data_IF_250538855796
#
_entry.id   IF_250538855796
#
_cell.length_a   1.000
_cell.length_b   1.000
_cell.length_c   1.000
_cell.angle_alpha   90.00
_cell.angle_beta   90.00
_cell.angle_gamma   90.00
#
_symmetry.space_group_name_H-M   'P 1'
#
loop_
_entity.id
_entity.type
_entity.pdbx_description
1 polymer ?
#
# COMPACT_ATOMS: atom_id res chain seq x y z
N UNK A 1 29.23 15.78 35.47
CA UNK A 1 28.13 15.98 34.54
C UNK A 1 27.42 14.45 34.42
N UNK A 2 27.89 13.08 33.93
CA UNK A 2 28.30 11.76 33.70
C UNK A 2 26.60 11.48 34.66
N UNK A 3 26.47 12.04 36.15
CA UNK A 3 25.44 11.36 36.80
C UNK A 3 23.64 11.93 36.13
N UNK A 4 23.93 13.02 35.63
CA UNK A 4 22.63 13.83 35.34
C UNK A 4 22.35 13.09 34.04
N UNK A 5 22.74 12.36 32.75
CA UNK A 5 22.91 12.17 32.03
C UNK A 5 22.25 10.92 32.34
N UNK A 6 22.62 9.45 32.85
CA UNK A 6 22.27 8.58 33.38
C UNK A 6 20.86 8.59 33.66
N UNK A 7 20.73 9.91 34.90
CA UNK A 7 19.34 9.77 35.26
C UNK A 7 18.17 10.49 34.34
N UNK A 8 18.27 11.39 33.38
CA UNK A 8 17.91 11.78 32.21
C UNK A 8 17.15 10.82 31.43
N UNK A 9 17.90 9.41 31.06
CA UNK A 9 18.02 8.63 30.62
C UNK A 9 17.00 7.64 30.99
N UNK A 10 17.14 7.09 32.08
CA UNK A 10 16.60 6.43 33.39
C UNK A 10 14.98 6.72 33.24
N UNK A 11 14.95 8.20 33.20
CA UNK A 11 13.24 8.63 33.36
C UNK A 11 12.77 8.61 32.19
N UNK A 12 13.36 8.81 31.03
CA UNK A 12 13.13 8.72 29.71
C UNK A 12 12.52 7.45 29.23
N UNK A 13 13.18 6.49 29.70
CA UNK A 13 12.57 5.00 29.79
C UNK A 13 11.78 4.40 30.55
N UNK A 14 11.57 4.95 31.82
CA UNK A 14 10.49 4.90 32.69
C UNK A 14 8.94 5.01 31.65
N UNK A 15 9.23 6.42 31.24
CA UNK A 15 7.98 6.99 30.55
C UNK A 15 7.62 6.60 28.98
N UNK A 16 8.59 5.58 28.37
CA UNK A 16 8.63 5.41 27.34
C UNK A 16 7.91 3.45 27.42
N UNK A 17 8.43 3.17 29.04
CA UNK A 17 7.82 1.91 29.04
C UNK A 17 6.39 1.90 29.20
N UNK A 18 6.01 3.39 30.06
CA UNK A 18 4.73 3.82 30.67
C UNK A 18 3.75 3.94 29.27
N UNK A 19 3.89 4.31 28.65
CA UNK A 19 3.40 4.72 27.37
C UNK A 19 3.11 3.65 26.37
N UNK A 20 4.32 2.78 25.93
CA UNK A 20 3.84 1.35 25.59
C UNK A 20 3.44 0.07 26.27
N UNK A 21 2.74 0.04 27.64
CA UNK A 21 2.31 -0.51 28.12
C UNK A 21 0.65 0.33 28.45
N UNK A 22 0.73 1.50 28.08
CA UNK A 22 -0.62 1.55 28.20
C UNK A 22 -1.27 2.05 26.78
N UNK A 23 -0.51 1.73 25.31
CA UNK A 23 -0.67 1.53 24.16
C UNK A 23 -1.25 0.14 23.88
N UNK A 24 -0.24 -0.87 24.64
CA UNK A 24 -1.03 -2.04 24.43
C UNK A 24 -2.25 -3.14 25.59
N UNK A 25 -2.16 -1.65 26.62
CA UNK A 25 -3.43 -2.39 27.12
C UNK A 25 -4.83 -1.43 26.38
N UNK A 26 -4.50 -0.69 25.87
CA UNK A 26 -5.76 0.30 24.86
C UNK A 26 -6.01 -0.94 24.08
N UNK A 27 -5.01 -1.42 23.09
CA UNK A 27 -5.50 -2.74 21.94
C UNK A 27 -5.70 -3.04 22.54
N UNK A 28 -5.49 -4.14 23.71
CA UNK A 28 -5.90 -5.42 24.11
C UNK A 28 -7.84 -5.09 24.24
N UNK A 29 -8.17 -3.77 25.37
CA UNK A 29 -9.22 -3.52 25.58
C UNK A 29 -9.44 -3.46 24.16
N UNK A 30 -9.43 -2.92 23.40
CA UNK A 30 -10.24 -2.70 21.96
C UNK A 30 -10.60 -3.88 21.47
N UNK A 31 -9.75 -4.91 21.21
CA UNK A 31 -9.90 -6.02 20.90
C UNK A 31 -11.14 -7.15 22.01
N UNK A 32 -11.03 -6.71 22.76
CA UNK A 32 -12.16 -7.54 23.96
C UNK A 32 -13.44 -6.59 23.64
N UNK A 33 -13.47 -5.41 23.46
CA UNK A 33 -14.95 -4.85 23.28
C UNK A 33 -15.25 -5.30 21.88
N UNK A 34 -14.66 -5.43 20.88
CA UNK A 34 -15.15 -5.84 19.77
C UNK A 34 -15.24 -6.92 19.36
N UNK A 35 -14.51 -8.44 20.45
CA UNK A 35 -15.08 -9.59 20.33
C UNK A 35 -16.42 -9.69 21.30
N UNK A 36 -16.88 -8.59 21.96
CA UNK A 36 -17.58 -8.99 22.82
C UNK A 36 -19.01 -8.24 22.03
N UNK A 37 -18.89 -7.10 20.94
CA UNK A 37 -19.65 -6.76 20.39
C UNK A 37 -20.16 -7.80 19.49
N UNK A 38 -19.27 -8.26 18.42
CA UNK A 38 -20.06 -9.64 18.13
C UNK A 38 -20.22 -10.79 18.54
N UNK A 39 -19.97 -11.13 19.68
CA UNK A 39 -20.83 -12.00 20.53
C UNK A 39 -22.04 -11.71 21.11
N UNK A 40 -22.20 -10.69 21.27
CA UNK A 40 -23.56 -9.80 21.32
C UNK A 40 -24.78 -9.75 19.96
N UNK A 41 -24.06 -9.76 18.83
CA UNK A 41 -24.76 -9.57 17.79
C UNK A 41 -25.25 -11.08 17.61
N UNK A 42 -23.94 -12.00 17.47
CA UNK A 42 -24.24 -13.30 17.03
C UNK A 42 -25.21 -13.83 18.51
N UNK A 43 -25.07 -13.83 19.63
CA UNK A 43 -26.26 -14.41 20.08
C UNK A 43 -27.80 -13.14 20.50
N UNK A 44 -27.99 -12.25 19.90
CA UNK A 44 -28.92 -11.61 19.59
C UNK A 44 -29.64 -11.65 18.65
N UNK A 45 -28.82 -11.98 17.42
CA UNK A 45 -29.27 -12.62 16.66
C UNK A 45 -30.23 -13.99 16.07
N UNK A 46 -28.82 -14.99 16.88
CA UNK A 46 -29.69 -16.14 17.71
C UNK A 46 -31.19 -15.94 18.27
N UNK A 47 -30.69 -15.47 19.67
CA UNK A 47 -32.18 -15.02 20.17
C UNK A 47 -33.08 -14.50 19.87
N UNK A 48 -33.49 -13.70 19.02
CA UNK A 48 -34.18 -12.85 18.61
C UNK A 48 -34.89 -13.99 17.44
N UNK A 49 -34.12 -15.00 16.67
CA UNK A 49 -34.57 -15.89 15.60
C UNK A 49 -35.35 -17.07 16.26
N UNK A 50 -34.96 -17.13 17.67
CA UNK A 50 -35.56 -18.01 18.19
C UNK A 50 -37.19 -17.67 18.99
N UNK A 51 -37.30 -16.30 19.71
CA UNK A 51 -38.37 -15.64 19.61
C UNK A 51 -39.44 -15.67 18.61
N UNK A 52 -39.09 -14.84 17.35
CA UNK A 52 -40.46 -14.88 16.87
C UNK A 52 -41.12 -15.44 15.58
N UNK A 53 -39.81 -16.38 15.33
CA UNK A 53 -40.03 -17.54 14.00
C UNK A 53 -39.46 -19.01 14.46
N UNK A 54 -40.36 -19.81 15.67
CA UNK A 54 -39.83 -20.95 15.30
C UNK A 54 -39.08 -21.82 14.07
N UNK A 55 -37.85 -22.48 14.07
CA UNK A 55 -37.17 -23.17 13.38
C UNK A 55 -37.15 -22.26 12.21
N UNK A 56 -37.54 -22.10 11.52
CA UNK A 56 -38.15 -21.69 10.17
C UNK A 56 -37.41 -20.05 10.13
N UNK A 57 -37.17 -19.30 10.76
CA UNK A 57 -36.99 -17.91 10.79
C UNK A 57 -35.21 -18.09 10.76
N UNK A 58 -34.52 -18.76 10.84
CA UNK A 58 -33.22 -18.91 11.16
C UNK A 58 -32.63 -19.13 9.71
N UNK A 59 -33.42 -20.19 9.31
CA UNK A 59 -33.25 -20.18 7.49
C UNK A 59 -33.23 -19.02 7.00
N UNK A 60 -34.18 -17.98 7.15
CA UNK A 60 -34.67 -17.41 6.05
C UNK A 60 -33.34 -15.87 6.30
N UNK A 61 -32.89 -15.60 7.65
CA UNK A 61 -32.31 -14.59 7.94
C UNK A 61 -30.43 -15.19 7.60
N UNK A 62 -30.18 -16.11 7.76
CA UNK A 62 -29.03 -16.67 7.33
C UNK A 62 -28.87 -17.08 6.06
N UNK A 63 -29.79 -17.34 4.84
CA UNK A 63 -29.79 -16.94 3.64
C UNK A 63 -30.14 -15.62 3.30
N UNK A 64 -31.02 -14.45 3.74
CA UNK A 64 -30.79 -13.23 3.88
C UNK A 64 -29.47 -12.55 3.94
N UNK A 65 -28.65 -13.24 5.59
CA UNK A 65 -27.39 -12.69 4.82
C UNK A 65 -26.19 -12.84 4.34
N UNK A 66 -26.34 -14.66 3.80
CA UNK A 66 -25.41 -15.16 2.32
C UNK A 66 -25.74 -14.31 1.70
N UNK A 67 -26.72 -13.73 0.81
CA UNK A 67 -27.26 -12.86 0.15
C UNK A 67 -26.74 -11.55 -0.13
N UNK A 68 -26.57 -10.55 1.18
CA UNK A 68 -25.54 -9.39 1.20
C UNK A 68 -24.13 -9.75 0.95
N UNK A 69 -23.74 -10.75 1.79
CA UNK A 69 -22.36 -11.18 1.41
C UNK A 69 -22.33 -11.41 0.26
N UNK A 70 -22.99 -12.08 -0.69
CA UNK A 70 -22.89 -12.33 -2.06
C UNK A 70 -22.78 -10.84 -2.97
N UNK A 71 -23.78 -10.25 -2.94
CA UNK A 71 -23.96 -8.93 -3.24
C UNK A 71 -22.85 -8.16 -2.88
N UNK A 72 -22.46 -7.97 -1.76
CA UNK A 72 -21.25 -7.67 -1.76
C UNK A 72 -20.04 -7.88 -2.45
N UNK A 73 -19.84 -9.63 -2.22
CA UNK A 73 -18.80 -10.20 -3.01
C UNK A 73 -19.24 -9.58 -4.59
N UNK A 74 -20.41 -9.75 -5.22
CA UNK A 74 -20.46 -9.33 -6.86
C UNK A 74 -20.53 -7.32 -6.85
N UNK A 75 -20.51 -6.86 -6.61
CA UNK A 75 -20.32 -5.41 -6.20
C UNK A 75 -18.80 -5.19 -6.52
N UNK A 76 -18.52 -5.87 -5.52
CA UNK A 76 -16.47 -5.97 -5.50
C UNK A 76 -16.12 -6.84 -6.45
N UNK A 77 -16.13 -7.45 -7.08
CA UNK A 77 -16.34 -8.48 -8.71
C UNK A 77 -16.31 -7.30 -9.87
N UNK A 78 -17.57 -6.41 -9.63
CA UNK A 78 -18.21 -5.59 -10.58
C UNK A 78 -17.01 -4.39 -10.60
N UNK A 79 -16.72 -3.80 -9.44
CA UNK A 79 -15.53 -3.05 -9.40
C UNK A 79 -14.16 -3.64 -10.17
N UNK A 80 -13.64 -4.74 -9.84
CA UNK A 80 -12.34 -4.82 -10.52
C UNK A 80 -12.18 -5.05 -11.75
N UNK A 81 -14.04 -5.29 -12.31
CA UNK A 81 -13.40 -5.15 -14.21
C UNK A 81 -13.65 -4.27 -14.18
N UNK A 82 -14.11 -3.42 -14.21
CA UNK A 82 -14.15 -1.89 -14.43
C UNK A 82 -12.69 -1.15 -14.27
N UNK A 83 -11.98 -1.36 -12.82
CA UNK A 83 -10.83 -0.91 -13.52
C UNK A 83 -9.56 -1.59 -14.30
N UNK A 84 -9.99 -3.26 -14.61
CA UNK A 84 -9.09 -3.92 -15.68
C UNK A 84 -9.31 -3.41 -17.15
N UNK A 85 -10.87 -2.74 -17.19
CA UNK A 85 -11.03 -2.23 -18.44
C UNK A 85 -10.36 -0.63 -19.00
N UNK A 86 -10.06 -0.10 -17.84
CA UNK A 86 -9.62 1.56 -17.86
C UNK A 86 -7.88 0.97 -17.90
N UNK A 87 -7.53 0.06 -17.47
CA UNK A 87 -5.92 -0.17 -17.81
C UNK A 87 -5.67 -0.80 -18.97
N UNK A 88 -6.50 -1.46 -20.12
CA UNK A 88 -6.95 -2.20 -21.52
C UNK A 88 -6.80 -0.78 -22.05
N UNK A 89 -7.65 0.46 -21.99
CA UNK A 89 -7.82 0.95 -22.41
C UNK A 89 -6.55 1.75 -22.88
N UNK A 90 -5.84 2.27 -21.82
CA UNK A 90 -4.64 3.06 -21.46
C UNK A 90 -3.18 2.33 -22.66
N UNK A 91 -3.58 0.84 -22.04
CA UNK A 91 -2.43 0.05 -23.01
C UNK A 91 -2.51 -0.07 -24.26
N UNK A 92 -3.83 0.38 -24.89
CA UNK A 92 -4.06 0.07 -27.02
C UNK A 92 -4.27 1.43 -26.87
N UNK A 93 -3.62 2.68 -25.92
CA UNK A 93 -3.29 4.08 -27.06
C UNK A 93 -1.93 3.68 -27.99
N UNK A 94 -1.76 3.74 -29.17
CA UNK A 94 -0.96 3.75 -30.33
C UNK A 94 0.34 4.95 -29.45
N UNK A 95 1.72 4.45 -29.35
CA UNK A 95 2.14 5.30 -28.38
C UNK A 95 2.54 6.40 -30.11
N UNK A 96 2.54 7.98 -30.14
CA UNK A 96 3.25 8.71 -30.89
C UNK A 96 4.29 8.48 -30.89
N UNK A 97 4.97 8.68 -32.17
CA UNK A 97 6.94 8.95 -32.16
C UNK A 97 7.16 10.03 -31.76
N UNK A 98 7.68 9.15 -30.61
CA UNK A 98 8.41 10.61 -29.85
C UNK A 98 9.87 10.98 -30.27
N UNK A 99 10.08 12.25 -30.92
CA UNK A 99 11.28 12.86 -31.02
C UNK A 99 12.63 12.86 -30.19
N UNK A 100 13.94 12.29 -30.86
CA UNK A 100 15.04 12.12 -29.57
C UNK A 100 15.01 12.87 -28.78
N UNK A 101 14.49 13.01 -27.34
CA UNK A 101 14.70 14.15 -26.60
C UNK A 101 16.31 13.63 -25.32
N UNK A 102 17.39 14.70 -26.05
CA UNK A 102 18.31 14.60 -25.54
C UNK A 102 18.49 14.35 -23.82
N UNK A 103 19.39 13.29 -24.04
CA UNK A 103 19.80 12.86 -22.04
C UNK A 103 20.00 13.96 -20.90
N UNK A 104 19.20 14.49 -20.53
CA UNK A 104 19.12 15.18 -19.69
C UNK A 104 20.37 14.45 -17.95
N UNK A 105 21.37 14.54 -18.37
CA UNK A 105 22.85 14.42 -17.29
C UNK A 105 22.27 14.63 -16.16
N UNK A 106 21.39 14.14 -15.43
CA UNK A 106 21.21 14.49 -13.96
C UNK A 106 22.34 14.81 -12.97
N UNK A 107 22.62 15.88 -11.83
CA UNK A 107 23.79 15.71 -10.93
C UNK A 107 23.60 14.34 -10.46
N UNK A 108 24.78 14.02 -9.90
CA UNK A 108 24.95 12.80 -9.22
C UNK A 108 24.86 12.48 -7.41
N UNK A 109 23.70 12.90 -6.81
CA UNK A 109 23.59 13.23 -5.69
C UNK A 109 23.48 11.41 -4.65
N UNK A 110 24.62 11.81 -3.98
CA UNK A 110 24.55 10.60 -2.96
C UNK A 110 23.36 9.34 -3.45
N UNK A 111 23.82 8.19 -4.04
CA UNK A 111 23.14 6.71 -3.92
C UNK A 111 23.37 6.10 -3.04
N UNK A 112 22.48 6.46 -1.86
CA UNK A 112 22.29 5.70 -0.36
C UNK A 112 22.38 4.49 -0.92
N UNK A 113 23.51 3.32 -0.45
CA UNK A 113 23.40 2.14 -0.90
C UNK A 113 21.81 1.51 -0.89
N UNK A 114 22.02 0.50 -2.03
CA UNK A 114 20.68 -0.08 -2.37
C UNK A 114 20.48 -1.07 -1.42
N UNK A 115 19.58 -1.44 -0.15
CA UNK A 115 18.92 -1.73 0.65
C UNK A 115 18.76 -3.40 0.32
N UNK A 116 19.95 -4.47 0.78
CA UNK A 116 20.36 -5.48 0.44
C UNK A 116 19.26 -6.50 0.29
N UNK A 117 18.70 -6.57 1.68
CA UNK A 117 17.64 -7.34 2.14
C UNK A 117 16.37 -6.96 1.31
N UNK A 118 16.07 -5.92 1.12
CA UNK A 118 15.10 -5.29 -0.09
C UNK A 118 14.89 -5.94 -1.30
N UNK A 119 16.20 -5.74 -2.12
CA UNK A 119 16.63 -5.96 -3.16
C UNK A 119 16.44 -7.88 -3.38
N UNK A 120 16.73 -8.38 -2.01
CA UNK A 120 16.57 -9.99 -1.92
C UNK A 120 15.34 -10.73 -1.51
N UNK A 121 14.60 -10.04 -1.19
CA UNK A 121 13.34 -9.69 -0.56
C UNK A 121 12.56 -9.77 -1.78
N UNK A 122 12.82 -9.06 -2.86
CA UNK A 122 11.76 -9.15 -4.17
C UNK A 122 12.48 -10.04 -5.46
N UNK A 123 13.57 -10.36 -5.21
CA UNK A 123 13.90 -11.38 -6.21
C UNK A 123 13.76 -12.35 -5.34
N UNK A 124 13.59 -13.43 -4.06
CA UNK A 124 13.08 -14.21 -3.44
C UNK A 124 11.47 -14.42 -4.07
N UNK A 125 10.92 -13.27 -3.85
CA UNK A 125 9.36 -13.05 -4.03
C UNK A 125 8.92 -13.76 -5.71
N UNK A 126 9.43 -12.84 -6.53
CA UNK A 126 9.80 -13.34 -7.83
C UNK A 126 10.23 -14.86 -8.31
N UNK A 127 11.28 -15.41 -7.50
CA UNK A 127 11.85 -16.63 -8.01
C UNK A 127 10.46 -17.46 -7.18
N UNK A 128 9.84 -17.27 -6.23
CA UNK A 128 8.75 -18.10 -6.15
C UNK A 128 7.52 -17.88 -6.44
N UNK A 129 7.29 -16.75 -7.00
CA UNK A 129 5.65 -16.25 -7.81
C UNK A 129 5.73 -16.45 -9.17
N UNK A 130 6.59 -16.85 -9.89
CA UNK A 130 6.81 -17.23 -11.13
C UNK A 130 5.53 -16.67 -12.22
N UNK A 131 4.16 -17.02 -11.80
CA UNK A 131 3.15 -16.75 -12.61
C UNK A 131 2.58 -14.79 -12.30
N UNK A 132 3.67 -14.46 -11.34
CA UNK A 132 3.08 -13.07 -10.59
C UNK A 132 4.50 -12.16 -11.43
N UNK A 133 5.20 -12.40 -11.44
CA UNK A 133 7.01 -11.64 -12.08
C UNK A 133 6.57 -10.63 -12.26
N UNK A 134 6.02 -10.05 -13.32
CA UNK A 134 5.38 -8.73 -14.01
C UNK A 134 4.76 -7.72 -13.04
N UNK A 135 3.76 -8.48 -12.02
CA UNK A 135 2.99 -7.64 -10.88
C UNK A 135 4.11 -7.36 -9.48
N UNK A 136 5.13 -8.02 -9.63
CA UNK A 136 6.07 -7.70 -8.42
C UNK A 136 7.14 -6.65 -9.24
N UNK A 137 7.44 -6.88 -10.26
CA UNK A 137 8.33 -6.01 -10.94
C UNK A 137 7.61 -4.61 -11.01
N UNK A 138 6.18 -4.41 -10.77
CA UNK A 138 5.60 -3.46 -10.74
C UNK A 138 5.81 -2.95 -9.46
N UNK A 139 5.12 -3.75 -8.65
CA UNK A 139 5.84 -3.26 -7.22
C UNK A 139 6.49 -2.57 -6.97
N UNK A 140 7.70 -3.61 -7.25
CA UNK A 140 9.39 -2.98 -6.61
C UNK A 140 9.47 -1.93 -7.17
N UNK A 141 9.03 -1.50 -8.65
CA UNK A 141 9.51 -0.47 -9.08
C UNK A 141 9.07 1.02 -8.50
N UNK A 142 7.69 0.59 -8.17
CA UNK A 142 6.58 1.75 -7.28
C UNK A 142 7.54 1.96 -6.27
N UNK A 143 7.65 1.00 -5.69
CA UNK A 143 8.40 1.36 -3.87
C UNK A 143 9.70 1.66 -4.38
N UNK A 144 10.31 1.80 -5.30
CA UNK A 144 11.77 2.10 -5.46
C UNK A 144 12.04 3.49 -5.85
N UNK A 145 10.80 3.51 -6.62
CA UNK A 145 10.43 5.62 -7.57
C UNK A 145 10.27 6.20 -5.86
N UNK A 146 9.24 5.94 -4.61
CA UNK A 146 8.85 6.30 -3.63
C UNK A 146 9.97 6.76 -2.83
N UNK A 147 10.75 5.48 -2.56
CA UNK A 147 12.29 5.93 -1.86
C UNK A 147 12.77 6.59 -2.51
N UNK A 148 13.25 6.48 -3.68
CA UNK A 148 14.20 7.63 -4.09
C UNK A 148 13.79 9.08 -4.21
N UNK A 149 12.46 9.18 -4.10
CA UNK A 149 11.52 10.53 -3.91
C UNK A 149 12.16 10.69 -2.56
N UNK A 150 11.74 10.00 -1.50
CA UNK A 150 12.09 10.19 -0.18
C UNK A 150 13.50 10.52 0.38
N UNK A 151 14.24 9.79 0.00
CA UNK A 151 15.91 9.91 0.04
C UNK A 151 16.50 11.58 -0.16
N UNK A 152 15.34 11.98 -1.45
CA UNK A 152 16.24 13.79 -2.06
C UNK A 152 15.62 14.77 -0.80
N UNK A 153 14.73 14.48 -0.26
CA UNK A 153 14.54 15.48 0.88
C UNK A 153 13.78 15.55 2.22
N UNK A 154 13.40 16.43 2.81
CA UNK A 154 13.06 16.61 4.21
C UNK A 154 11.57 16.28 4.13
N UNK A 155 10.99 14.93 4.01
CA UNK A 155 9.57 14.90 4.05
C UNK A 155 8.79 14.87 5.34
N UNK A 156 7.08 14.61 5.33
CA UNK A 156 6.20 14.93 6.50
C UNK A 156 6.83 13.29 7.00
N UNK A 157 6.45 13.40 8.22
CA UNK A 157 6.14 12.24 9.25
C UNK A 157 5.54 10.91 8.41
N UNK A 158 4.84 11.43 7.70
CA UNK A 158 3.91 10.25 6.78
C UNK A 158 4.88 9.84 5.58
N UNK A 159 5.35 9.95 4.92
CA UNK A 159 6.23 9.44 4.01
C UNK A 159 7.80 9.19 4.25
N UNK A 160 7.68 9.60 5.57
CA UNK A 160 9.28 8.73 7.00
C UNK A 160 8.72 7.50 7.37
N UNK A 161 7.88 7.06 7.83
CA UNK A 161 6.73 6.27 7.99
C UNK A 161 6.72 5.26 7.25
N UNK A 162 6.09 5.61 6.15
CA UNK A 162 5.95 4.30 4.78
C UNK A 162 7.42 3.90 3.98
N UNK A 163 8.54 4.65 4.05
CA UNK A 163 9.93 4.84 3.81
C UNK A 163 10.36 3.18 5.03
N UNK A 164 10.24 3.64 6.08
CA UNK A 164 10.54 2.40 7.04
C UNK A 164 10.11 1.47 6.74
N UNK A 165 8.80 1.59 7.08
CA UNK A 165 7.67 0.29 6.59
C UNK A 165 8.25 -0.32 5.20
N UNK A 166 8.15 0.09 4.01
CA UNK A 166 8.56 -0.62 3.07
C UNK A 166 10.05 -1.15 3.00
N UNK A 167 11.12 -0.21 4.04
CA UNK A 167 12.66 -0.86 3.88
C UNK A 167 12.82 -2.58 5.00
N UNK A 168 11.72 -2.08 6.15
CA UNK A 168 11.24 -3.31 6.74
C UNK A 168 10.95 -3.70 6.96
N UNK A 169 9.36 -3.65 6.58
CA UNK A 169 7.97 -5.20 6.52
C UNK A 169 7.93 -5.54 5.59
N UNK A 170 8.44 -5.02 4.24
CA UNK A 170 8.35 -5.45 3.04
C UNK A 170 9.10 -7.11 2.92
N UNK A 171 10.64 -6.86 3.46
CA UNK A 171 11.50 -7.87 3.73
C UNK A 171 10.97 -8.98 4.33
N UNK A 172 10.37 -8.47 6.25
CA UNK A 172 10.29 -9.44 6.94
C UNK A 172 8.72 -10.09 6.43
N UNK A 173 7.88 -9.58 5.88
CA UNK A 173 6.65 -9.91 5.47
C UNK A 173 7.22 -11.23 4.15
N UNK A 174 8.01 -10.75 3.47
CA UNK A 174 8.26 -12.10 2.11
C UNK A 174 8.82 -13.37 2.71
N UNK A 175 9.56 -12.86 4.12
CA UNK A 175 10.31 -14.33 4.41
C UNK A 175 9.56 -15.01 5.58
N UNK A 176 8.48 -14.44 5.96
CA UNK A 176 7.49 -15.07 6.58
C UNK A 176 6.81 -16.03 5.90
N UNK A 177 6.35 -15.22 4.61
CA UNK A 177 5.62 -16.04 3.71
C UNK A 177 6.24 -16.87 3.32
N UNK A 178 7.76 -17.07 2.55
CA UNK A 178 8.74 -18.21 2.40
C UNK A 178 8.76 -19.48 3.29
N UNK A 179 9.25 -18.76 4.86
CA UNK A 179 9.15 -19.98 5.72
C UNK A 179 7.98 -20.46 5.73
N UNK A 180 6.77 -20.06 5.52
CA UNK A 180 5.28 -20.54 6.00
C UNK A 180 5.61 -21.55 4.37
N UNK A 181 5.98 -21.64 2.95
CA UNK A 181 5.77 -22.13 2.13
C UNK A 181 6.82 -23.17 2.20
N UNK A 182 7.62 -23.33 3.25
CA UNK A 182 8.66 -24.77 3.07
C UNK A 182 8.11 -25.62 3.86
N UNK A 183 6.97 -25.55 4.93
CA UNK A 183 6.18 -26.60 5.14
C UNK A 183 4.81 -26.81 4.24
N UNK A 184 4.37 -25.94 3.58
CA UNK A 184 2.91 -25.91 2.69
C UNK A 184 2.73 -26.83 2.18
N UNK A 185 1.42 -27.80 1.59
CA UNK A 185 1.30 -28.20 0.45
C UNK A 185 1.18 -27.20 -0.64
N UNK A 186 1.42 -27.82 -1.80
CA UNK A 186 1.51 -27.23 -3.10
C UNK A 186 0.47 -25.70 -3.50
N UNK A 187 -1.38 -26.48 -3.22
CA UNK A 187 -1.70 -25.37 -3.48
C UNK A 187 -1.93 -24.45 -1.74
N UNK A 188 -1.42 -24.77 -0.56
CA UNK A 188 -1.10 -23.61 0.35
C UNK A 188 -0.53 -22.58 -0.25
N UNK A 189 0.97 -22.89 -0.50
CA UNK A 189 1.91 -23.00 -0.87
C UNK A 189 1.49 -21.74 -2.31
N UNK A 190 0.50 -22.03 -2.62
CA UNK A 190 0.08 -21.03 -3.82
C UNK A 190 -0.54 -19.71 -3.62
N UNK A 191 -1.95 -20.39 -2.43
CA UNK A 191 -2.37 -19.28 -1.71
C UNK A 191 -1.41 -18.44 -0.86
N UNK A 192 -0.49 -18.47 -0.26
CA UNK A 192 0.08 -17.59 0.46
C UNK A 192 1.39 -16.79 -0.04
N UNK A 193 1.50 -17.53 -1.48
CA UNK A 193 2.52 -16.84 -2.18
C UNK A 193 1.31 -15.27 -2.83
N UNK A 194 -0.37 -16.19 -3.64
CA UNK A 194 -0.79 -15.03 -3.78
C UNK A 194 -1.28 -14.17 -3.18
N UNK A 195 -1.21 -14.02 -1.86
CA UNK A 195 -1.53 -13.30 -0.40
C UNK A 195 -0.30 -12.41 -0.22
N UNK A 196 0.96 -12.83 -0.44
CA UNK A 196 1.93 -12.23 -0.55
C UNK A 196 2.01 -11.12 -1.30
N UNK A 197 2.03 -11.57 -2.41
CA UNK A 197 2.06 -10.93 -3.57
C UNK A 197 1.36 -9.72 -3.45
N UNK A 198 -0.06 -9.81 -3.36
CA UNK A 198 -1.09 -8.93 -3.04
C UNK A 198 -0.83 -7.94 -1.80
N UNK A 199 -0.43 -8.59 -0.70
CA UNK A 199 -0.21 -7.30 0.52
C UNK A 199 1.03 -6.51 -0.27
N UNK A 200 2.19 -6.82 -1.01
CA UNK A 200 2.97 -6.13 -1.98
C UNK A 200 2.61 -4.92 -2.66
N UNK A 201 1.24 -5.16 -3.13
CA UNK A 201 0.71 -4.34 -4.36
C UNK A 201 0.27 -3.45 -3.29
N UNK A 202 -0.60 -3.57 -2.49
CA UNK A 202 -1.04 -2.61 -1.84
C UNK A 202 0.01 -1.44 -1.09
N UNK A 203 1.04 -2.27 -0.67
CA UNK A 203 2.34 -1.45 -0.10
C UNK A 203 2.89 -0.77 -1.37
N UNK A 204 3.22 -1.46 -2.55
CA UNK A 204 3.65 -0.33 -4.28
C UNK A 204 2.63 0.88 -4.55
N UNK A 205 0.72 0.50 -4.29
CA UNK A 205 0.15 0.95 -4.88
C UNK A 205 -0.32 2.83 -3.37
N UNK A 206 0.02 2.34 -2.42
CA UNK A 206 0.42 3.33 -1.27
C UNK A 206 1.48 4.05 -1.48
N UNK A 207 2.71 3.31 -1.86
CA UNK A 207 4.09 4.33 -2.19
C UNK A 207 3.48 4.93 -3.46
N UNK A 208 2.91 4.43 -4.54
CA UNK A 208 2.43 5.43 -5.85
C UNK A 208 1.50 7.01 -5.28
N UNK A 209 0.92 6.88 -4.62
CA UNK A 209 -0.65 7.72 -3.98
C UNK A 209 0.61 8.54 -3.33
N UNK A 210 1.43 8.24 -2.55
CA UNK A 210 2.14 9.36 -1.74
C UNK A 210 3.12 9.87 -2.50
N UNK A 211 3.94 9.32 -3.52
CA UNK A 211 4.86 9.93 -4.37
C UNK A 211 4.01 10.68 -5.54
N UNK A 212 3.01 10.72 -5.50
CA UNK A 212 2.06 11.60 -6.38
C UNK A 212 1.75 12.72 -5.76
N UNK A 213 1.55 12.76 -4.24
CA UNK A 213 1.07 13.90 -3.21
C UNK A 213 2.32 14.57 -3.42
N UNK A 214 3.54 13.87 -3.11
CA UNK A 214 4.88 14.48 -2.93
C UNK A 214 5.32 15.51 -3.84
N UNK A 215 4.94 14.57 -5.36
CA UNK A 215 5.67 15.30 -6.62
C UNK A 215 4.33 16.22 -7.18
N UNK A 216 3.33 16.48 -6.56
CA UNK A 216 1.91 16.91 -7.62
C UNK A 216 2.14 18.55 -7.65
N UNK A 217 2.66 19.54 -6.53
CA UNK A 217 2.84 20.59 -6.77
C UNK A 217 4.27 21.43 -7.34
N UNK A 218 5.20 20.46 -7.67
CA UNK A 218 6.53 20.17 -8.12
C UNK A 218 5.65 20.15 -10.18
N UNK A 219 5.37 19.10 -9.99
CA UNK A 219 5.04 19.07 -11.66
C UNK A 219 3.11 19.69 -11.78
N UNK A 220 2.77 20.17 -11.43
CA UNK A 220 1.65 21.51 -11.10
C UNK A 220 2.54 22.49 -11.98
N UNK A 221 3.27 22.72 -11.05
CA UNK A 221 4.03 24.04 -11.51
C UNK A 221 4.32 24.01 -12.88
N UNK A 222 5.89 22.87 -13.21
CA UNK A 222 6.47 22.32 -14.46
C UNK A 222 5.03 22.30 -15.48
N UNK A 223 4.37 22.17 -15.22
CA UNK A 223 2.97 22.25 -16.37
C UNK A 223 2.49 23.37 -16.71
N UNK A 224 2.28 24.35 -16.02
CA UNK A 224 2.24 25.65 -15.98
C UNK A 224 3.44 26.36 -17.01
N UNK A 225 4.44 25.94 -16.52
CA UNK A 225 5.63 26.59 -17.31
C UNK A 225 5.97 25.54 -18.68
N UNK A 226 5.27 24.45 -18.93
CA UNK A 226 5.26 23.78 -20.32
C UNK A 226 4.33 24.40 -20.95
N UNK A 227 2.96 24.79 -20.30
CA UNK A 227 2.27 25.71 -20.74
C UNK A 227 2.60 26.79 -21.80
N UNK A 228 2.89 27.77 -20.40
CA UNK A 228 3.57 29.01 -21.27
C UNK A 228 4.34 28.79 -22.06
N UNK A 229 5.27 27.89 -22.62
CA UNK A 229 6.30 27.76 -23.28
C UNK A 229 5.65 27.02 -24.65
N UNK A 230 4.87 26.21 -24.98
CA UNK A 230 4.20 25.75 -25.50
C UNK A 230 2.54 26.39 -26.19
N UNK A 231 2.44 27.51 -25.83
CA UNK A 231 1.37 28.68 -26.06
C UNK A 231 2.17 29.03 -27.01
N UNK A 232 1.43 28.58 -28.65
CA UNK A 232 2.15 29.49 -29.78
C UNK A 232 1.91 30.76 -29.66
N UNK A 233 2.95 30.84 -30.29
CA UNK A 233 3.42 32.08 -30.39
C UNK A 233 2.16 33.26 -31.50
N UNK A 234 0.87 33.13 -30.94
CA UNK A 234 -0.38 33.20 -31.55
C UNK A 234 -1.50 34.83 -31.37
N UNK A 235 -0.13 35.16 -30.82
CA UNK A 235 -0.48 36.97 -31.33
C UNK A 235 0.93 37.87 -31.59
N UNK A 236 1.28 37.58 -32.91
CA UNK A 236 2.11 38.32 -33.50
C UNK A 236 1.66 39.49 -33.12
N UNK A 237 2.59 40.32 -32.29
CA UNK A 237 1.97 41.94 -31.89
C UNK A 237 2.11 42.99 -33.39
N UNK A 238 3.33 42.13 -34.44
CA UNK A 238 3.99 42.90 -35.35
C UNK A 238 2.99 42.34 -37.07
N UNK A 239 1.55 41.98 -37.06
CA UNK A 239 1.14 42.62 -38.35
C UNK A 239 0.80 43.68 -38.41
N UNK A 240 1.91 44.55 -38.97
CA UNK A 240 1.83 45.99 -39.58
C UNK A 240 0.73 45.60 -40.81
N UNK A 241 -0.12 46.50 -40.73
CA UNK A 241 -0.79 46.62 -42.09
C UNK A 241 -0.63 47.95 -42.18
#
# INVERSE_FOLDING_TARGET
MMPFLLLTLLMFAVVAIGVMLLATAGVVLFVRARLVSLAFAVLGGLGFSALIHGGAGAAILGTAALLVIFESMRKSAARRRRDRARYDVEATATPAPSRPTRRIRTPRGRVESPDPALDAAWEALAGNADWAVSRVAVARESCRLFLATVDRGAWDSDAGDLAVRIRRRVPEHVAECLDRCEIATPSERRAILDECVFTTEKVAAEADRQRARLLGPAHAEMNVQRRHLTRPAQEDPFSLD
#
